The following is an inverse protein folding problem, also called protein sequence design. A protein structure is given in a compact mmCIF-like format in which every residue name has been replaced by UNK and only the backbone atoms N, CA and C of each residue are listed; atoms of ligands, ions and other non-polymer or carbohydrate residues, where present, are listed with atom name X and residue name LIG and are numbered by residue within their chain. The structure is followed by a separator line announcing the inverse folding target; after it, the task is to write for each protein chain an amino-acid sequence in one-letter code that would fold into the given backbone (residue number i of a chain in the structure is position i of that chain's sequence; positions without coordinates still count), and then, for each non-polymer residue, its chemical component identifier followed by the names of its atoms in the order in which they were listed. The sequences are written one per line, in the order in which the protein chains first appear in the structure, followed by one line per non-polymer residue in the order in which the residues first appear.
data_IF_721401487935
#
_entry.id   IF_721401487935
#
_cell.length_a   1.000
_cell.length_b   1.000
_cell.length_c   1.000
_cell.angle_alpha   90.00
_cell.angle_beta   90.00
_cell.angle_gamma   90.00
#
_symmetry.space_group_name_H-M   'P 1'
#
loop_
_entity.id
_entity.type
_entity.pdbx_description
1 polymer ?
#
# COMPACT_ATOMS: atom_id res chain seq x y z
N UNK A 1 2.41 -38.08 19.36
CA UNK A 1 1.35 -37.88 19.65
C UNK A 1 0.88 -36.72 18.87
N UNK A 2 0.45 -36.68 17.21
CA UNK A 2 0.24 -35.37 16.86
C UNK A 2 -1.03 -35.90 15.85
N UNK A 3 -2.30 -35.26 16.82
CA UNK A 3 -3.45 -36.02 15.57
C UNK A 3 -4.50 -35.20 16.61
N UNK A 4 -4.63 -33.95 17.49
CA UNK A 4 -5.25 -33.31 17.63
C UNK A 4 -5.22 -31.60 17.57
N UNK A 5 -4.23 -31.25 16.63
CA UNK A 5 -4.07 -29.96 16.63
C UNK A 5 -4.76 -29.29 15.23
N UNK A 6 -5.00 -30.39 14.52
CA UNK A 6 -6.09 -29.73 12.66
C UNK A 6 -7.44 -29.89 13.50
N UNK A 7 -8.40 -30.08 14.69
CA UNK A 7 -9.39 -30.16 15.14
C UNK A 7 -9.85 -28.87 15.60
N UNK A 8 -8.88 -27.86 16.20
CA UNK A 8 -8.74 -26.78 16.85
C UNK A 8 -8.96 -25.56 16.19
N UNK A 9 -10.18 -25.17 15.41
CA UNK A 9 -10.45 -23.99 14.40
C UNK A 9 -11.99 -24.08 15.44
N UNK A 10 -11.33 -23.15 16.47
CA UNK A 10 -12.82 -22.50 17.39
C UNK A 10 -12.33 -21.06 17.16
N UNK A 11 -13.27 -20.40 17.19
CA UNK A 11 -13.06 -18.98 17.45
C UNK A 11 -13.46 -18.02 19.08
N UNK A 12 -13.39 -18.96 19.74
CA UNK A 12 -13.73 -18.74 21.04
C UNK A 12 -12.20 -19.09 21.64
N UNK A 13 -11.07 -19.34 21.37
CA UNK A 13 -9.76 -19.48 21.72
C UNK A 13 -9.61 -17.97 22.58
N UNK A 14 -8.96 -18.43 23.94
CA UNK A 14 -8.44 -17.37 24.29
C UNK A 14 -7.19 -17.67 25.13
N UNK A 15 -7.15 -18.80 25.35
CA UNK A 15 -5.52 -19.61 25.91
C UNK A 15 -4.95 -20.51 25.52
N UNK A 16 -3.94 -20.59 25.49
CA UNK A 16 -2.99 -21.82 24.71
C UNK A 16 -2.06 -21.86 25.34
N UNK A 17 -2.10 -23.08 26.58
CA UNK A 17 -0.96 -23.55 27.14
C UNK A 17 0.04 -24.50 26.51
N UNK A 18 1.60 -24.29 26.32
CA UNK A 18 2.07 -25.32 26.10
C UNK A 18 2.74 -26.07 27.15
N UNK A 19 2.80 -27.38 27.24
CA UNK A 19 3.38 -27.70 28.69
C UNK A 19 4.32 -28.79 28.00
N UNK A 20 6.03 -28.77 27.49
CA UNK A 20 6.61 -29.68 26.82
C UNK A 20 7.76 -29.72 27.58
N UNK A 21 7.97 -30.65 28.31
CA UNK A 21 9.82 -30.08 29.35
C UNK A 21 11.07 -30.77 28.13
N UNK A 22 10.72 -31.39 27.09
CA UNK A 22 11.67 -31.54 25.92
C UNK A 22 11.18 -31.48 24.47
N UNK A 23 11.48 -29.73 24.50
CA UNK A 23 10.93 -28.98 23.17
C UNK A 23 12.15 -29.51 21.92
N UNK A 24 11.29 -30.44 20.82
CA UNK A 24 12.70 -30.58 19.61
C UNK A 24 12.47 -29.16 19.05
N UNK A 25 13.58 -28.47 18.88
CA UNK A 25 13.78 -27.16 18.39
C UNK A 25 13.71 -26.82 17.10
N UNK A 26 12.80 -27.82 16.05
CA UNK A 26 12.03 -27.69 14.87
C UNK A 26 11.54 -26.58 14.50
N UNK A 27 12.05 -26.17 13.47
CA UNK A 27 11.13 -25.09 13.03
C UNK A 27 9.56 -25.90 12.32
N UNK A 28 9.34 -26.99 12.11
CA UNK A 28 8.08 -27.71 11.96
C UNK A 28 7.28 -27.02 13.25
N UNK A 29 8.15 -27.74 14.55
CA UNK A 29 6.85 -27.51 15.67
C UNK A 29 6.55 -25.70 15.75
N UNK A 30 7.47 -25.18 15.99
CA UNK A 30 7.49 -23.60 15.99
C UNK A 30 6.09 -22.98 14.63
N UNK A 31 6.37 -23.59 13.50
CA UNK A 31 5.63 -23.22 12.33
C UNK A 31 3.87 -23.48 12.97
N UNK A 32 3.74 -24.78 13.30
CA UNK A 32 2.76 -25.45 13.54
C UNK A 32 2.12 -24.27 14.82
N UNK A 33 3.06 -24.01 15.96
CA UNK A 33 2.28 -23.18 16.88
C UNK A 33 1.62 -21.57 16.71
N UNK A 34 2.60 -21.06 15.42
CA UNK A 34 2.36 -20.33 14.98
C UNK A 34 1.18 -20.09 14.64
N UNK A 35 0.73 -20.98 13.49
CA UNK A 35 -0.48 -21.15 12.79
C UNK A 35 -1.97 -21.14 13.81
N UNK A 36 -1.27 -21.89 14.34
CA UNK A 36 -2.69 -22.35 16.30
C UNK A 36 -2.44 -20.76 16.93
N UNK A 37 -1.44 -20.00 16.80
CA UNK A 37 -1.72 -18.46 17.35
C UNK A 37 -2.36 -17.88 16.43
N UNK A 38 -2.24 -18.15 15.06
CA UNK A 38 -2.50 -17.28 14.80
C UNK A 38 -4.74 -17.82 14.51
N UNK A 39 -4.59 -18.56 14.33
CA UNK A 39 -6.23 -19.55 14.49
C UNK A 39 -6.55 -18.68 15.41
N UNK A 40 -6.43 -18.49 16.89
CA UNK A 40 -6.85 -17.93 18.23
C UNK A 40 -6.91 -16.71 18.31
N UNK A 41 -5.74 -15.71 17.20
CA UNK A 41 -6.16 -14.12 17.69
C UNK A 41 -7.29 -13.77 16.53
N UNK A 42 -8.10 -14.59 15.76
CA UNK A 42 -9.00 -14.08 15.30
C UNK A 42 -9.96 -13.50 16.02
N UNK A 43 -10.93 -12.69 15.81
CA UNK A 43 -11.94 -11.90 16.30
C UNK A 43 -12.70 -12.56 17.07
N UNK A 44 -13.56 -12.81 17.78
CA UNK A 44 -14.97 -13.30 18.42
C UNK A 44 -16.11 -12.82 18.44
N UNK A 45 -17.00 -12.69 17.20
CA UNK A 45 -17.95 -12.01 16.84
C UNK A 45 -19.18 -12.36 18.40
N UNK A 46 -19.48 -11.36 18.81
CA UNK A 46 -20.49 -11.09 20.19
C UNK A 46 -21.61 -10.01 19.62
N UNK A 47 -23.19 -10.38 19.95
CA UNK A 47 -24.10 -9.54 20.09
C UNK A 47 -23.71 -8.28 21.02
N UNK A 48 -24.35 -6.65 20.50
CA UNK A 48 -24.36 -5.76 21.46
C UNK A 48 -25.78 -4.99 20.19
N UNK A 49 -26.68 -4.63 21.41
CA UNK A 49 -27.80 -3.89 20.66
C UNK A 49 -28.24 -4.68 19.61
N UNK A 50 -28.61 -6.54 19.79
CA UNK A 50 -29.40 -7.10 19.03
C UNK A 50 -28.57 -7.46 17.65
N UNK A 51 -27.39 -6.88 17.68
CA UNK A 51 -26.21 -6.87 16.15
C UNK A 51 -25.14 -7.44 16.52
N UNK A 52 -24.49 -8.69 16.11
CA UNK A 52 -23.60 -9.03 15.80
C UNK A 52 -23.06 -8.99 15.02
N UNK A 53 -21.26 -8.37 15.07
CA UNK A 53 -20.51 -7.63 14.08
C UNK A 53 -19.59 -9.08 13.64
N UNK A 54 -19.08 -8.99 12.61
CA UNK A 54 -17.86 -9.68 12.29
C UNK A 54 -16.19 -8.99 11.64
N UNK A 55 -16.39 -7.64 12.14
CA UNK A 55 -15.72 -6.62 12.23
C UNK A 55 -15.48 -6.24 13.56
N UNK A 56 -14.21 -6.22 14.05
CA UNK A 56 -13.79 -5.58 15.64
C UNK A 56 -14.61 -4.26 15.74
N UNK A 57 -15.06 -4.38 16.89
CA UNK A 57 -16.03 -2.88 17.72
C UNK A 57 -14.88 -2.33 18.77
N UNK A 58 -15.30 -1.04 18.95
CA UNK A 58 -14.57 -0.20 20.21
C UNK A 58 -13.73 -0.28 20.32
N UNK A 59 -12.38 -0.26 19.30
CA UNK A 59 -10.88 -0.68 19.25
C UNK A 59 -10.44 1.38 19.49
N UNK A 60 -11.85 2.20 18.97
CA UNK A 60 -11.00 3.33 19.05
C UNK A 60 -11.17 3.96 20.50
N UNK A 61 -12.19 3.54 20.96
CA UNK A 61 -12.89 3.88 22.76
C UNK A 61 -12.01 4.19 23.63
N UNK A 62 -11.86 5.22 24.19
CA UNK A 62 -10.94 5.86 24.89
C UNK A 62 -11.38 5.38 26.82
N UNK A 63 -12.03 4.47 26.48
CA UNK A 63 -12.63 3.77 28.05
C UNK A 63 -11.77 2.49 28.25
N UNK A 64 -11.53 2.26 29.66
CA UNK A 64 -10.55 1.36 30.31
C UNK A 64 -11.05 0.30 29.81
N UNK A 65 -12.77 -0.35 29.78
CA UNK A 65 -13.20 -1.43 29.07
C UNK A 65 -13.20 -1.47 27.25
N UNK A 66 -12.45 -0.74 26.86
CA UNK A 66 -12.12 -0.85 25.41
C UNK A 66 -11.56 -2.11 24.72
N UNK A 67 -10.77 -2.79 25.81
CA UNK A 67 -10.10 -4.22 25.37
C UNK A 67 -10.97 -5.11 26.00
N UNK A 68 -11.84 -5.83 24.18
CA UNK A 68 -12.73 -6.62 24.61
C UNK A 68 -12.01 -8.27 24.53
N UNK A 69 -11.05 -8.58 24.00
CA UNK A 69 -10.58 -9.90 23.56
C UNK A 69 -8.85 -10.00 24.10
N UNK A 70 -8.37 -10.72 24.77
CA UNK A 70 -7.35 -11.34 24.64
C UNK A 70 -6.80 -12.64 24.47
N UNK A 71 -5.60 -13.01 23.53
CA UNK A 71 -5.24 -14.32 23.68
C UNK A 71 -4.17 -14.09 24.75
N UNK A 72 -3.54 -15.38 25.25
CA UNK A 72 -2.54 -15.50 26.55
C UNK A 72 -2.11 -17.04 25.61
N UNK A 73 -0.71 -16.43 25.58
CA UNK A 73 -0.09 -18.20 25.19
C UNK A 73 1.11 -18.01 26.30
N UNK A 74 1.07 -19.10 26.67
CA UNK A 74 1.74 -19.92 27.71
C UNK A 74 2.70 -20.82 27.39
N UNK A 75 4.68 -20.60 27.80
CA UNK A 75 4.94 -21.68 27.34
C UNK A 75 6.16 -21.62 28.78
N UNK A 76 6.96 -22.44 28.95
CA UNK A 76 8.24 -22.43 29.53
C UNK A 76 9.09 -21.68 29.58
N UNK A 77 10.18 -21.27 30.06
CA UNK A 77 10.68 -19.37 29.65
C UNK A 77 12.06 -20.53 29.21
N UNK A 78 11.83 -20.81 27.66
CA UNK A 78 13.09 -21.63 26.81
C UNK A 78 13.62 -20.60 25.40
N UNK A 79 14.68 -19.64 25.88
CA UNK A 79 14.65 -18.97 25.47
C UNK A 79 15.35 -18.76 23.47
N UNK A 80 15.74 -19.91 23.39
CA UNK A 80 16.39 -20.62 22.20
C UNK A 80 14.77 -21.10 21.12
N UNK A 81 13.40 -21.57 21.79
CA UNK A 81 12.24 -22.32 21.38
C UNK A 81 11.64 -20.60 20.94
N UNK A 82 11.45 -19.55 22.19
CA UNK A 82 10.56 -18.43 22.01
C UNK A 82 11.81 -17.56 20.78
N UNK A 83 12.76 -17.75 20.94
CA UNK A 83 13.19 -17.09 19.22
C UNK A 83 13.24 -17.60 18.15
N UNK A 84 12.64 -18.52 17.77
CA UNK A 84 12.39 -19.85 17.11
C UNK A 84 10.74 -19.63 16.80
N UNK A 85 9.84 -19.36 17.60
CA UNK A 85 8.57 -19.08 17.58
C UNK A 85 8.20 -17.77 17.41
N UNK A 86 9.19 -16.49 17.08
CA UNK A 86 8.92 -15.24 17.03
C UNK A 86 9.18 -15.40 15.22
N UNK A 87 10.30 -15.85 15.05
CA UNK A 87 10.88 -15.94 13.83
C UNK A 87 9.11 -16.64 12.86
N UNK A 88 8.97 -17.54 13.39
CA UNK A 88 7.79 -18.32 12.78
C UNK A 88 6.38 -17.40 12.95
N UNK A 89 5.88 -16.49 13.66
CA UNK A 89 4.88 -15.37 14.01
C UNK A 89 5.37 -14.48 12.85
N UNK A 90 6.32 -13.65 12.93
CA UNK A 90 6.63 -12.89 11.49
C UNK A 90 6.71 -13.91 9.88
N UNK A 91 6.96 -14.58 10.05
CA UNK A 91 6.78 -15.75 8.28
C UNK A 91 5.29 -15.60 8.60
N UNK A 92 4.85 -15.99 9.51
CA UNK A 92 2.98 -16.03 9.41
C UNK A 92 2.52 -14.64 9.20
N UNK A 93 2.79 -13.59 8.80
CA UNK A 93 2.14 -12.13 9.33
C UNK A 93 1.65 -11.89 10.10
N UNK A 94 1.92 -12.04 11.56
CA UNK A 94 1.11 -12.29 12.81
C UNK A 94 2.06 -11.57 13.83
N UNK A 95 1.69 -9.99 13.45
CA UNK A 95 2.74 -8.95 14.04
C UNK A 95 2.99 -9.39 15.41
N UNK A 96 4.17 -9.79 16.07
CA UNK A 96 4.94 -9.89 17.52
C UNK A 96 5.42 -8.95 17.43
N UNK A 97 5.40 -7.83 18.04
CA UNK A 97 5.29 -6.36 18.70
C UNK A 97 5.80 -7.01 19.79
N UNK A 98 7.06 -6.67 20.30
CA UNK A 98 8.04 -6.61 21.47
C UNK A 98 7.27 -5.54 22.58
N UNK A 99 6.82 -6.06 23.54
CA UNK A 99 6.35 -5.29 24.38
C UNK A 99 7.45 -4.31 25.70
N UNK A 100 7.55 -3.08 24.96
CA UNK A 100 8.30 -2.10 25.86
C UNK A 100 9.06 -0.55 25.18
N UNK A 101 9.13 -0.56 24.14
CA UNK A 101 10.49 0.22 23.84
C UNK A 101 9.82 1.69 22.67
N UNK A 102 8.30 0.75 22.56
CA UNK A 102 7.83 2.39 21.18
C UNK A 102 7.43 3.73 22.21
N UNK A 103 7.41 4.61 21.24
CA UNK A 103 6.38 5.66 21.95
C UNK A 103 5.41 5.74 20.84
N UNK A 104 4.20 6.47 21.74
CA UNK A 104 3.15 6.39 20.90
C UNK A 104 3.60 8.80 21.23
N UNK A 105 4.03 8.97 19.27
CA UNK A 105 3.17 10.54 19.34
C UNK A 105 1.99 10.75 19.05
N UNK A 106 1.88 11.96 18.98
CA UNK A 106 0.55 12.53 18.77
C UNK A 106 0.37 13.85 18.01
N UNK A 107 -0.38 13.63 16.57
CA UNK A 107 -0.70 14.87 15.95
C UNK A 107 -1.66 15.18 16.28
N UNK A 108 -2.07 16.18 16.96
CA UNK A 108 -3.25 17.24 16.96
C UNK A 108 -3.66 18.42 15.76
N UNK A 109 -4.72 18.87 15.42
CA UNK A 109 -5.15 20.11 14.42
C UNK A 109 -4.98 21.10 15.52
N UNK A 110 -4.05 22.25 14.73
CA UNK A 110 -4.26 23.28 15.28
C UNK A 110 -5.35 24.07 15.58
N UNK A 111 -5.47 24.91 16.52
CA UNK A 111 -6.95 25.65 17.02
C UNK A 111 -7.06 26.79 15.58
N UNK A 112 -5.57 27.20 15.05
CA UNK A 112 -6.08 28.34 13.65
C UNK A 112 -6.43 27.37 12.64
N UNK A 113 -5.97 26.21 12.73
CA UNK A 113 -6.86 25.46 11.25
C UNK A 113 -7.91 25.13 11.56
N UNK A 114 -8.77 24.84 13.03
CA UNK A 114 -10.13 24.72 13.24
C UNK A 114 -10.81 25.59 13.19
N UNK A 115 -10.22 26.58 13.56
CA UNK A 115 -11.11 28.45 12.62
C UNK A 115 -11.08 28.37 11.38
N UNK A 116 -10.68 27.73 10.40
CA UNK A 116 -10.33 28.57 8.55
C UNK A 116 -11.69 28.75 8.50
N UNK A 117 -11.99 28.71 7.20
CA UNK A 117 -12.90 28.86 6.58
C UNK A 117 -12.93 27.29 5.65
N UNK A 118 -11.52 26.88 5.49
CA UNK A 118 -11.22 25.87 4.77
C UNK A 118 -11.60 24.40 5.70
N UNK A 119 -11.49 24.47 6.95
CA UNK A 119 -11.79 23.38 8.08
C UNK A 119 -13.82 23.42 8.88
N UNK A 120 -13.92 24.73 8.75
CA UNK A 120 -15.60 24.57 8.76
C UNK A 120 -16.15 24.53 7.78
N UNK A 121 -16.29 24.94 6.66
CA UNK A 121 -17.11 24.61 5.48
C UNK A 121 -16.35 24.24 4.31
N UNK A 122 -15.26 23.95 4.53
CA UNK A 122 -14.12 23.49 3.13
C UNK A 122 -14.31 21.64 3.03
N UNK A 123 -14.40 21.38 1.71
CA UNK A 123 -15.08 20.16 1.56
C UNK A 123 -13.84 19.40 0.84
N UNK A 124 -13.61 17.91 1.04
CA UNK A 124 -12.37 16.80 0.18
C UNK A 124 -13.05 16.72 -0.65
N UNK A 125 -12.72 16.15 -2.18
CA UNK A 125 -13.02 15.21 -3.40
C UNK A 125 -12.63 14.19 -3.05
N UNK A 126 -13.77 13.21 -3.73
CA UNK A 126 -13.57 11.76 -3.79
C UNK A 126 -13.83 11.33 -5.35
N UNK A 127 -12.86 10.57 -5.82
CA UNK A 127 -13.91 10.12 -6.77
C UNK A 127 -15.21 9.00 -6.35
N UNK A 128 -16.20 8.58 -7.26
CA UNK A 128 -17.17 7.96 -6.86
C UNK A 128 -16.58 6.47 -7.13
N UNK A 129 -17.13 5.62 -6.66
CA UNK A 129 -17.07 4.32 -7.31
C UNK A 129 -18.70 3.50 -7.98
N UNK A 130 -18.24 2.49 -8.96
CA UNK A 130 -19.34 1.90 -9.23
C UNK A 130 -18.70 0.45 -9.72
N UNK A 131 -20.27 -0.35 -9.64
CA UNK A 131 -20.14 -1.48 -10.12
C UNK A 131 -19.52 -2.11 -11.36
N UNK A 132 -18.82 -3.33 -11.56
CA UNK A 132 -18.24 -3.72 -12.76
C UNK A 132 -18.96 -4.67 -12.89
N UNK A 133 -19.71 -4.44 -14.03
CA UNK A 133 -20.63 -5.75 -14.67
C UNK A 133 -19.68 -6.90 -15.43
N UNK A 134 -20.66 -8.01 -14.97
CA UNK A 134 -19.75 -9.57 -15.54
C UNK A 134 -19.05 -9.54 -16.56
N UNK A 135 -19.86 -9.28 -17.39
CA UNK A 135 -19.79 -9.03 -18.89
C UNK A 135 -18.93 -8.36 -19.46
N UNK A 136 -18.35 -7.19 -18.38
CA UNK A 136 -17.12 -6.17 -18.69
C UNK A 136 -15.61 -6.78 -18.11
N UNK A 137 -15.96 -7.94 -16.94
CA UNK A 137 -14.95 -8.42 -16.63
C UNK A 137 -13.90 -8.44 -17.57
N UNK A 138 -12.71 -7.99 -17.89
CA UNK A 138 -11.10 -7.85 -18.45
C UNK A 138 -10.22 -7.55 -17.70
N UNK A 139 -9.04 -8.01 -18.48
CA UNK A 139 -8.01 -7.89 -17.61
C UNK A 139 -7.59 -6.38 -16.95
N UNK A 140 -7.92 -5.74 -17.52
CA UNK A 140 -7.34 -3.95 -16.53
C UNK A 140 -8.57 -3.76 -15.85
N UNK A 141 -9.89 -4.13 -16.16
CA UNK A 141 -10.85 -4.16 -14.97
C UNK A 141 -10.70 -4.93 -13.24
N UNK A 142 -9.73 -5.77 -13.34
CA UNK A 142 -8.89 -6.64 -12.59
C UNK A 142 -8.05 -5.62 -12.14
N UNK A 143 -7.32 -5.04 -12.84
CA UNK A 143 -6.32 -3.85 -12.82
C UNK A 143 -4.98 -4.65 -12.62
N UNK A 144 -4.88 -6.20 -13.94
CA UNK A 144 -3.90 -6.86 -13.73
C UNK A 144 -2.53 -6.38 -13.95
N UNK A 145 -1.20 -6.36 -13.26
CA UNK A 145 -0.08 -6.18 -13.90
C UNK A 145 0.38 -6.66 -14.91
N UNK A 146 1.01 -6.04 -16.10
CA UNK A 146 1.55 -6.75 -17.20
C UNK A 146 2.98 -7.17 -17.32
N UNK A 147 3.31 -6.30 -15.95
CA UNK A 147 5.26 -6.36 -15.53
C UNK A 147 5.20 -7.30 -14.39
N UNK A 148 6.30 -8.13 -14.85
CA UNK A 148 6.76 -8.84 -13.79
C UNK A 148 7.90 -9.11 -13.17
N UNK A 149 8.11 -8.61 -11.94
CA UNK A 149 10.07 -8.96 -12.02
C UNK A 149 9.86 -9.82 -10.64
N UNK A 150 10.67 -11.06 -11.01
CA UNK A 150 10.91 -12.29 -9.99
C UNK A 150 12.13 -12.41 -10.02
N UNK A 151 13.02 -12.93 -8.72
CA UNK A 151 14.46 -13.03 -8.87
C UNK A 151 14.33 -14.68 -8.41
N UNK A 152 15.49 -14.55 -9.32
CA UNK A 152 15.81 -16.33 -9.44
C UNK A 152 16.78 -16.66 -8.22
N UNK A 153 16.75 -17.52 -7.29
CA UNK A 153 17.90 -17.86 -6.38
C UNK A 153 17.66 -19.64 -6.57
N UNK A 154 18.94 -19.51 -6.96
CA UNK A 154 19.84 -21.28 -7.00
C UNK A 154 19.53 -21.80 -5.27
N UNK A 155 20.01 -22.77 -5.41
CA UNK A 155 19.30 -24.19 -4.12
C UNK A 155 20.52 -23.51 -2.73
N UNK A 156 21.62 -23.22 -3.78
CA UNK A 156 22.40 -22.81 -2.72
C UNK A 156 22.48 -21.55 -2.26
N UNK A 157 21.31 -20.63 -3.39
CA UNK A 157 21.43 -18.88 -2.56
C UNK A 157 20.04 -19.11 -1.57
N UNK A 158 19.16 -19.92 -2.44
CA UNK A 158 17.90 -19.72 -1.30
C UNK A 158 18.32 -20.12 0.46
N UNK A 159 19.81 -21.05 0.29
CA UNK A 159 19.77 -21.04 1.78
C UNK A 159 21.17 -20.10 2.95
N UNK A 160 21.68 -18.90 1.49
CA UNK A 160 22.69 -18.53 2.04
C UNK A 160 21.82 -17.19 2.09
N UNK A 161 20.87 -16.75 1.24
CA UNK A 161 20.12 -15.61 1.71
C UNK A 161 19.79 -15.18 3.10
N UNK A 162 19.08 -16.48 3.63
CA UNK A 162 18.57 -17.32 4.99
C UNK A 162 19.55 -16.75 6.28
N UNK A 163 20.93 -16.51 5.64
CA UNK A 163 22.04 -16.17 6.54
C UNK A 163 22.80 -15.43 6.54
N UNK A 164 22.71 -14.03 5.39
CA UNK A 164 23.90 -13.09 5.41
C UNK A 164 22.92 -12.18 4.92
N UNK A 165 22.34 -11.39 5.36
CA UNK A 165 22.35 -9.52 5.15
C UNK A 165 23.35 -8.86 5.06
N UNK A 166 24.15 -9.16 3.70
CA UNK A 166 25.73 -8.10 3.85
C UNK A 166 26.40 -9.05 2.60
N UNK A 167 26.14 -9.14 1.19
CA UNK A 167 27.13 -8.85 0.11
C UNK A 167 26.33 -8.53 -1.06
N UNK A 168 26.73 -6.94 -1.71
CA UNK A 168 26.22 -6.66 -2.61
C UNK A 168 26.90 -7.56 -3.97
N UNK A 169 25.78 -8.50 -4.02
CA UNK A 169 25.86 -9.48 -5.38
C UNK A 169 25.68 -8.38 -6.33
N UNK A 170 26.18 -8.55 -7.77
CA UNK A 170 25.95 -8.06 -9.03
C UNK A 170 24.84 -8.79 -9.63
N UNK A 171 23.73 -8.38 -9.96
CA UNK A 171 22.50 -9.40 -10.26
C UNK A 171 22.76 -8.13 -11.89
N UNK A 172 21.89 -9.10 -12.47
CA UNK A 172 21.63 -8.01 -14.27
C UNK A 172 20.18 -8.98 -14.19
N UNK A 173 19.38 -7.66 -15.00
CA UNK A 173 18.23 -7.86 -15.65
C UNK A 173 17.71 -9.18 -16.92
N UNK A 174 17.28 -10.18 -16.92
CA UNK A 174 16.90 -11.33 -17.94
C UNK A 174 15.80 -11.45 -18.32
N UNK A 175 15.51 -10.71 -19.52
CA UNK A 175 13.87 -11.68 -19.66
C UNK A 175 13.35 -13.07 -19.98
N UNK A 176 12.39 -13.48 -19.34
CA UNK A 176 11.92 -14.88 -19.41
C UNK A 176 10.71 -15.14 -20.88
N UNK A 177 11.83 -15.67 -21.83
CA UNK A 177 11.37 -15.49 -23.11
C UNK A 177 11.12 -17.00 -22.77
N UNK A 178 9.28 -17.75 -23.23
CA UNK A 178 9.27 -19.19 -23.10
C UNK A 178 7.90 -18.87 -24.44
N UNK A 179 8.06 -20.15 -25.05
CA UNK A 179 7.40 -20.75 -26.29
C UNK A 179 5.87 -21.25 -25.95
N UNK A 180 4.47 -21.44 -25.93
CA UNK A 180 3.49 -21.71 -25.63
C UNK A 180 2.92 -23.02 -24.84
N UNK A 181 4.28 -23.75 -25.11
CA UNK A 181 4.59 -25.31 -24.21
C UNK A 181 4.26 -24.91 -22.76
N UNK A 182 5.01 -23.99 -22.54
CA UNK A 182 5.18 -23.32 -20.76
C UNK A 182 4.29 -23.00 -20.59
N UNK A 183 3.90 -22.32 -21.04
CA UNK A 183 2.01 -21.59 -20.81
C UNK A 183 1.09 -22.96 -20.49
N UNK A 184 1.08 -23.43 -21.60
CA UNK A 184 -0.12 -24.95 -21.66
C UNK A 184 0.15 -25.76 -19.92
N UNK A 185 1.41 -26.10 -20.24
CA UNK A 185 2.13 -26.58 -19.05
C UNK A 185 2.13 -26.29 -17.98
N UNK A 186 2.10 -24.83 -17.26
CA UNK A 186 1.99 -24.18 -15.82
C UNK A 186 0.34 -24.13 -15.45
N UNK A 187 -0.20 -23.97 -16.60
CA UNK A 187 -1.63 -23.48 -16.97
C UNK A 187 -2.18 -25.06 -16.27
N UNK A 188 -2.33 -26.03 -17.08
CA UNK A 188 -2.00 -27.29 -16.58
C UNK A 188 -2.58 -27.69 -15.22
N UNK A 189 -1.73 -26.92 -14.40
CA UNK A 189 -1.18 -27.29 -12.98
C UNK A 189 -1.57 -26.44 -12.21
N UNK A 190 -1.92 -25.28 -12.71
CA UNK A 190 -2.62 -24.40 -11.81
C UNK A 190 -4.65 -24.29 -12.61
N UNK A 191 -5.08 -25.14 -11.26
CA UNK A 191 -6.51 -25.45 -11.35
C UNK A 191 -7.28 -23.78 -11.73
N UNK A 192 -6.77 -22.81 -11.61
CA UNK A 192 -7.56 -21.63 -12.14
C UNK A 192 -7.84 -21.29 -13.64
N UNK A 193 -6.88 -21.95 -14.32
CA UNK A 193 -6.80 -21.62 -15.39
C UNK A 193 -7.12 -22.63 -16.66
N UNK A 194 -8.15 -23.61 -15.73
CA UNK A 194 -9.16 -24.49 -16.61
C UNK A 194 -10.15 -23.53 -17.21
N UNK A 195 -10.43 -23.86 -18.54
CA UNK A 195 -10.90 -22.93 -19.52
C UNK A 195 -12.57 -22.58 -18.96
N UNK A 196 -13.19 -23.65 -18.38
CA UNK A 196 -15.04 -23.45 -17.77
C UNK A 196 -14.58 -22.56 -17.09
N UNK A 197 -13.45 -22.42 -15.82
CA UNK A 197 -13.09 -21.52 -14.38
C UNK A 197 -12.86 -19.84 -15.43
N UNK A 198 -11.97 -19.86 -16.01
CA UNK A 198 -11.43 -18.58 -16.87
C UNK A 198 -12.65 -17.93 -17.41
N UNK A 199 -13.24 -18.62 -18.11
CA UNK A 199 -14.77 -18.28 -18.74
C UNK A 199 -15.88 -17.42 -17.58
N UNK A 200 -15.66 -18.09 -16.17
CA UNK A 200 -16.25 -17.42 -15.16
C UNK A 200 -15.60 -16.10 -14.82
N UNK A 201 -14.44 -15.71 -15.01
CA UNK A 201 -13.44 -14.51 -14.90
C UNK A 201 -13.27 -13.71 -15.78
N UNK A 202 -13.44 -14.08 -17.07
CA UNK A 202 -13.16 -13.22 -18.35
C UNK A 202 -14.73 -13.86 -19.20
N UNK A 203 -15.31 -13.36 -19.28
CA UNK A 203 -16.95 -13.95 -19.62
C UNK A 203 -16.47 -13.73 -22.25
N UNK A 204 -15.93 -13.10 -22.21
CA UNK A 204 -15.54 -12.89 -23.84
C UNK A 204 -14.37 -13.87 -24.16
N UNK A 205 -13.75 -14.44 -23.41
CA UNK A 205 -12.83 -15.66 -23.67
C UNK A 205 -13.37 -16.66 -24.63
N UNK A 206 -12.91 -16.63 -26.22
CA UNK A 206 -13.12 -18.27 -26.77
C UNK A 206 -12.27 -19.11 -26.28
N UNK A 207 -10.99 -19.40 -25.85
CA UNK A 207 -10.59 -20.09 -25.66
C UNK A 207 -9.24 -20.12 -25.20
N UNK A 208 -8.64 -21.06 -24.68
CA UNK A 208 -6.99 -20.90 -24.26
C UNK A 208 -5.79 -20.59 -25.32
N UNK A 209 -5.78 -20.89 -26.46
CA UNK A 209 -5.09 -20.10 -27.18
C UNK A 209 -5.49 -19.21 -26.98
N UNK A 210 -6.39 -18.06 -27.53
CA UNK A 210 -6.37 -16.85 -27.11
C UNK A 210 -5.70 -16.27 -25.81
N UNK A 211 -6.23 -16.79 -25.08
CA UNK A 211 -6.12 -16.39 -23.41
C UNK A 211 -4.31 -16.50 -23.57
N UNK A 212 -4.07 -17.47 -24.31
CA UNK A 212 -2.01 -17.49 -24.07
C UNK A 212 -1.39 -16.01 -25.05
N UNK A 213 -2.44 -16.38 -26.77
CA UNK A 213 -1.75 -15.59 -27.70
C UNK A 213 -1.69 -13.70 -27.43
N UNK A 214 -3.44 -13.65 -27.17
CA UNK A 214 -3.53 -12.27 -27.27
C UNK A 214 -3.13 -11.27 -26.05
N UNK A 215 -3.42 -10.21 -26.73
CA UNK A 215 -2.16 -8.75 -26.05
C UNK A 215 -3.66 -8.24 -25.07
N UNK A 216 -5.02 -9.10 -25.07
CA UNK A 216 -6.04 -8.56 -24.35
C UNK A 216 -5.33 -9.45 -22.70
N UNK A 217 -4.76 -10.31 -23.13
CA UNK A 217 -4.55 -11.44 -21.76
C UNK A 217 -3.30 -11.34 -21.52
N UNK A 218 -3.11 -12.95 -21.74
CA UNK A 218 -1.18 -13.04 -21.62
C UNK A 218 -0.08 -12.68 -22.44
N UNK A 219 -0.62 -12.79 -23.32
CA UNK A 219 -0.06 -11.91 -24.52
C UNK A 219 1.11 -11.01 -24.37
N UNK A 220 0.38 -10.14 -23.51
CA UNK A 220 1.21 -8.49 -23.46
C UNK A 220 2.28 -9.02 -21.85
N UNK A 221 2.11 -10.08 -21.73
CA UNK A 221 2.93 -10.00 -20.36
C UNK A 221 4.71 -9.55 -20.58
N UNK A 222 5.05 -9.14 -20.13
CA UNK A 222 6.77 -8.52 -19.97
C UNK A 222 7.15 -9.74 -18.19
N UNK A 223 7.88 -10.84 -18.35
CA UNK A 223 8.15 -10.88 -17.51
C UNK A 223 9.96 -10.62 -17.50
N UNK A 224 10.53 -10.04 -16.24
CA UNK A 224 11.91 -9.77 -16.11
C UNK A 224 12.53 -10.92 -14.97
N UNK A 225 13.51 -11.25 -14.76
CA UNK A 225 14.35 -12.31 -13.78
C UNK A 225 15.35 -11.31 -13.48
N UNK A 226 16.05 -11.09 -11.91
CA UNK A 226 16.80 -10.67 -11.64
C UNK A 226 17.83 -12.02 -11.19
N UNK A 227 18.67 -12.12 -12.12
CA UNK A 227 19.39 -13.54 -12.12
C UNK A 227 21.21 -13.20 -11.55
N UNK A 228 21.85 -13.77 -10.91
CA UNK A 228 23.31 -13.57 -10.75
C UNK A 228 24.29 -12.91 -11.98
N UNK A 229 24.73 -12.27 -11.58
CA UNK A 229 25.59 -11.55 -13.41
C UNK A 229 26.41 -12.67 -13.89
N UNK A 230 27.03 -13.78 -13.30
CA UNK A 230 27.80 -14.57 -13.65
C UNK A 230 26.42 -15.92 -14.14
N UNK A 231 25.41 -15.91 -14.26
CA UNK A 231 24.77 -17.18 -14.47
C UNK A 231 24.27 -16.61 -16.18
N UNK A 232 24.26 -17.75 -16.72
CA UNK A 232 24.06 -17.84 -18.34
C UNK A 232 22.15 -18.81 -18.07
N UNK A 233 21.53 -17.86 -18.08
CA UNK A 233 20.18 -18.22 -17.69
C UNK A 233 19.86 -19.52 -19.70
N UNK A 234 20.64 -19.05 -20.29
CA UNK A 234 20.26 -20.00 -21.47
C UNK A 234 20.28 -21.74 -21.02
N UNK A 235 21.10 -21.78 -19.71
CA UNK A 235 21.81 -23.24 -19.31
C UNK A 235 21.19 -24.04 -18.63
N UNK A 236 19.58 -22.81 -17.79
CA UNK A 236 18.96 -22.76 -16.52
C UNK A 236 18.17 -24.52 -17.45
N UNK A 237 17.45 -25.01 -16.33
CA UNK A 237 16.46 -26.84 -17.14
C UNK A 237 15.68 -26.00 -17.36
N UNK A 238 15.15 -26.31 -17.98
CA UNK A 238 13.45 -26.13 -18.70
C UNK A 238 12.24 -26.22 -16.79
N UNK A 239 12.45 -27.69 -16.14
CA UNK A 239 11.63 -27.58 -15.00
C UNK A 239 11.66 -26.22 -14.41
N UNK A 240 13.28 -25.52 -13.82
CA UNK A 240 13.21 -24.26 -13.23
C UNK A 240 12.04 -22.77 -14.14
N UNK A 241 12.64 -22.81 -15.68
CA UNK A 241 11.99 -22.26 -16.86
C UNK A 241 10.37 -22.33 -15.93
N UNK A 242 9.66 -22.96 -16.10
CA UNK A 242 8.53 -23.50 -15.83
C UNK A 242 7.97 -23.22 -14.41
N UNK A 243 8.17 -23.53 -13.34
CA UNK A 243 8.42 -22.69 -11.88
C UNK A 243 8.45 -21.37 -11.93
N UNK A 244 9.09 -20.63 -12.34
CA UNK A 244 9.22 -19.20 -12.70
C UNK A 244 8.14 -18.66 -13.11
N UNK A 245 7.59 -19.12 -14.42
CA UNK A 245 6.04 -18.99 -14.97
C UNK A 245 5.21 -19.36 -14.00
N UNK A 246 5.09 -20.17 -13.52
CA UNK A 246 4.12 -20.88 -12.31
C UNK A 246 3.77 -19.69 -11.37
N UNK A 247 5.21 -19.36 -10.50
CA UNK A 247 4.73 -18.12 -10.02
C UNK A 247 3.94 -16.71 -10.14
N UNK A 248 4.45 -16.33 -11.59
CA UNK A 248 3.54 -15.38 -12.03
C UNK A 248 2.21 -15.83 -12.15
N UNK A 249 1.82 -17.08 -12.92
CA UNK A 249 0.24 -17.30 -13.06
C UNK A 249 0.27 -17.16 -11.88
N UNK A 250 0.25 -17.99 -10.67
CA UNK A 250 -0.26 -17.89 -9.03
C UNK A 250 -0.71 -16.49 -8.97
N UNK A 251 0.33 -15.57 -9.08
CA UNK A 251 0.22 -14.35 -8.29
C UNK A 251 -1.01 -13.47 -9.26
N UNK A 252 -0.85 -13.77 -10.32
CA UNK A 252 -2.16 -13.21 -11.45
C UNK A 252 -3.70 -14.06 -11.23
N UNK A 253 -3.30 -15.59 -10.64
CA UNK A 253 -4.86 -15.79 -10.42
C UNK A 253 -5.12 -15.30 -9.27
N UNK A 254 -4.42 -15.32 -7.93
CA UNK A 254 -5.17 -14.53 -6.84
C UNK A 254 -5.46 -13.35 -6.70
N UNK A 255 -4.66 -12.43 -7.79
CA UNK A 255 -5.09 -11.14 -8.09
C UNK A 255 -6.36 -10.90 -8.97
N UNK A 256 -6.54 -11.57 -9.57
CA UNK A 256 -8.39 -12.00 -10.51
C UNK A 256 -9.16 -12.39 -9.44
N UNK A 257 -8.89 -13.52 -8.29
CA UNK A 257 -10.43 -13.48 -7.15
C UNK A 257 -10.35 -12.74 -6.51
N UNK A 258 -9.16 -11.82 -5.56
CA UNK A 258 -9.01 -10.80 -4.82
C UNK A 258 -10.00 -9.62 -5.23
N UNK A 259 -10.01 -9.34 -6.92
CA UNK A 259 -10.76 -8.19 -7.65
C UNK A 259 -12.25 -8.50 -8.27
N UNK A 260 -12.21 -9.87 -8.28
CA UNK A 260 -13.94 -9.90 -8.66
C UNK A 260 -14.86 -9.77 -8.37
N UNK A 261 -14.95 -9.06 -6.99
CA UNK A 261 -15.93 -8.32 -6.38
C UNK A 261 -15.73 -6.86 -5.78
N UNK A 262 -14.55 -6.32 -6.56
CA UNK A 262 -14.47 -4.87 -6.79
C UNK A 262 -15.33 -3.99 -7.09
N UNK A 263 -15.57 -3.21 -7.50
CA UNK A 263 -15.88 -1.49 -7.53
C UNK A 263 -14.56 -0.87 -8.39
N UNK A 264 -14.39 -0.75 -9.49
CA UNK A 264 -13.94 0.48 -10.42
C UNK A 264 -14.30 2.07 -9.99
N UNK A 265 -12.96 2.67 -9.84
CA UNK A 265 -13.27 4.08 -9.64
C UNK A 265 -13.86 4.96 -11.30
N UNK A 266 -14.53 6.06 -10.88
CA UNK A 266 -15.25 6.71 -11.86
C UNK A 266 -14.23 8.19 -12.21
N UNK A 267 -14.51 9.06 -12.97
CA UNK A 267 -14.11 9.76 -13.36
C UNK A 267 -14.94 11.17 -12.75
N UNK A 268 -15.99 10.91 -12.20
CA UNK A 268 -17.38 11.70 -11.35
C UNK A 268 -16.29 11.74 -9.72
N UNK A 269 -16.00 13.24 -9.30
CA UNK A 269 -15.83 13.39 -8.02
C UNK A 269 -17.00 13.94 -6.95
N UNK A 270 -17.23 13.33 -5.37
CA UNK A 270 -18.44 13.73 -4.82
C UNK A 270 -17.50 14.31 -3.38
N UNK A 271 -18.19 14.80 -2.54
CA UNK A 271 -17.32 15.81 -1.75
C UNK A 271 -17.73 15.32 -0.35
N UNK A 272 -17.23 15.84 0.33
CA UNK A 272 -17.01 15.29 1.91
C UNK A 272 -16.76 16.73 3.09
N UNK A 273 -17.15 17.02 4.09
CA UNK A 273 -16.72 18.58 4.60
C UNK A 273 -15.33 17.99 5.26
N UNK A 274 -14.28 18.80 5.17
CA UNK A 274 -13.22 18.72 5.62
C UNK A 274 -13.03 17.95 7.40
N UNK A 275 -14.14 18.49 8.20
CA UNK A 275 -13.61 18.46 9.50
C UNK A 275 -14.84 16.90 9.69
N UNK A 276 -15.27 16.21 8.62
CA UNK A 276 -15.53 14.91 9.29
C UNK A 276 -14.66 14.03 8.67
N UNK A 277 -13.69 14.75 8.35
CA UNK A 277 -12.88 13.44 7.26
C UNK A 277 -11.48 13.52 7.84
N UNK A 278 -10.82 14.93 8.31
CA UNK A 278 -9.38 15.42 8.92
C UNK A 278 -9.52 15.22 10.39
N UNK A 279 -8.80 14.74 11.22
CA UNK A 279 -8.80 14.25 13.00
C UNK A 279 -7.70 14.02 13.07
N UNK A 280 -7.41 14.27 14.52
CA UNK A 280 -6.37 14.76 15.02
C UNK A 280 -6.48 12.60 15.03
N UNK A 281 -4.25 12.27 15.16
CA UNK A 281 -4.27 10.88 15.00
C UNK A 281 -3.32 10.43 16.18
N UNK A 282 -2.70 9.73 16.19
CA UNK A 282 -1.48 9.12 17.08
C UNK A 282 -1.22 7.88 16.29
N UNK A 283 0.26 7.93 16.34
CA UNK A 283 0.97 6.87 15.81
C UNK A 283 2.13 6.10 17.15
N UNK A 284 1.83 4.77 16.60
CA UNK A 284 2.72 4.03 17.59
C UNK A 284 4.43 3.97 16.98
N UNK A 285 5.34 4.65 17.82
CA UNK A 285 6.72 4.40 16.63
C UNK A 285 7.58 3.69 17.51
N UNK A 286 7.90 2.43 16.75
CA UNK A 286 9.39 1.57 17.21
C UNK A 286 10.53 2.16 17.07
N UNK A 287 11.54 2.23 18.06
CA UNK A 287 12.48 2.62 18.32
C UNK A 287 13.67 1.26 17.14
N UNK A 288 13.24 0.27 17.36
CA UNK A 288 13.82 -0.47 16.28
C UNK A 288 13.92 -0.63 14.63
N UNK A 289 12.96 -0.03 14.64
CA UNK A 289 12.51 0.07 12.70
C UNK A 289 14.00 0.79 12.19
N UNK A 290 14.09 0.11 11.08
CA UNK A 290 15.72 0.15 10.07
C UNK A 290 15.84 1.67 9.95
N UNK A 291 16.74 2.40 10.09
CA UNK A 291 17.48 3.60 9.67
C UNK A 291 16.04 4.82 8.33
N UNK A 292 16.27 3.97 7.46
CA UNK A 292 15.36 4.51 5.68
C UNK A 292 13.68 4.70 6.46
N UNK A 293 13.19 3.85 7.31
CA UNK A 293 11.77 3.58 7.65
C UNK A 293 11.49 4.19 8.96
N UNK A 294 12.33 5.19 9.79
CA UNK A 294 12.49 5.34 11.02
C UNK A 294 11.62 6.56 11.19
N UNK A 295 10.05 6.34 11.71
CA UNK A 295 9.33 7.44 12.07
C UNK A 295 9.86 8.77 13.04
N UNK A 296 9.64 9.66 12.92
CA UNK A 296 10.02 10.80 13.86
C UNK A 296 8.96 11.83 13.98
N UNK A 297 8.79 12.15 14.96
CA UNK A 297 7.96 13.40 15.38
C UNK A 297 8.97 14.64 15.53
N UNK A 298 8.52 15.84 14.55
CA UNK A 298 8.71 17.25 14.84
C UNK A 298 7.38 17.79 14.35
N UNK A 299 7.92 18.79 16.08
CA UNK A 299 7.04 20.02 16.17
C UNK A 299 7.06 21.13 14.53
N UNK A 300 5.73 21.64 14.38
CA UNK A 300 5.21 22.19 13.29
C UNK A 300 5.09 23.61 13.66
N UNK A 301 5.69 24.50 15.02
CA UNK A 301 6.01 25.85 15.27
C UNK A 301 6.35 26.65 14.30
N UNK A 302 5.74 27.78 13.37
CA UNK A 302 5.76 28.67 12.71
C UNK A 302 5.17 28.02 11.36
N UNK A 303 4.89 26.72 11.37
CA UNK A 303 4.41 26.25 10.03
C UNK A 303 2.90 25.99 9.94
N UNK A 304 2.50 27.49 10.03
CA UNK A 304 0.88 27.49 9.74
C UNK A 304 -0.03 27.02 9.02
N UNK A 305 0.99 26.81 7.92
CA UNK A 305 0.43 25.71 6.25
C UNK A 305 -0.05 24.69 6.85
N UNK A 306 1.50 23.71 7.73
CA UNK A 306 0.74 22.52 8.70
C UNK A 306 0.00 22.00 9.33
N UNK A 307 -1.12 21.40 9.32
CA UNK A 307 -2.74 21.75 10.16
C UNK A 307 -2.23 20.92 11.87
N UNK A 308 -1.44 19.68 11.51
CA UNK A 308 -0.82 19.43 12.65
C UNK A 308 0.03 20.24 13.67
N UNK A 309 0.01 19.46 14.98
CA UNK A 309 1.02 20.71 15.75
C UNK A 309 2.38 19.52 15.67
N UNK A 310 2.42 18.45 15.41
CA UNK A 310 3.25 17.63 15.43
C UNK A 310 3.13 16.81 13.24
N UNK A 311 4.29 16.71 13.28
CA UNK A 311 4.63 15.88 11.59
C UNK A 311 5.58 14.80 12.13
N UNK A 312 4.46 14.01 12.63
CA UNK A 312 5.31 12.13 12.43
C UNK A 312 5.45 11.60 11.27
N UNK A 313 6.50 11.62 10.80
CA UNK A 313 6.64 11.41 9.20
C UNK A 313 7.97 10.40 9.15
N UNK A 314 8.13 9.94 7.93
CA UNK A 314 9.60 9.01 7.73
C UNK A 314 10.95 10.12 7.15
N UNK A 315 11.79 9.47 6.94
CA UNK A 315 12.75 10.77 6.37
C UNK A 315 12.34 11.68 4.95
N UNK A 316 11.99 10.81 3.92
CA UNK A 316 11.74 11.24 3.03
C UNK A 316 10.65 12.30 2.68
N UNK A 317 9.11 11.83 3.78
CA UNK A 317 8.41 12.34 3.91
C UNK A 317 8.67 13.89 5.02
N UNK A 318 9.96 13.63 5.81
CA UNK A 318 10.51 15.36 6.05
C UNK A 318 10.86 15.93 5.26
N UNK A 319 11.66 15.35 4.19
CA UNK A 319 12.42 15.86 2.92
C UNK A 319 10.91 17.05 2.63
N UNK A 320 10.01 16.29 1.52
CA UNK A 320 9.05 16.74 1.55
C UNK A 320 8.64 17.82 1.68
N UNK A 321 8.39 18.17 3.22
CA UNK A 321 7.78 18.89 3.35
C UNK A 321 8.84 19.68 3.78
N UNK A 322 10.18 19.75 3.90
CA UNK A 322 11.08 20.57 4.08
C UNK A 322 11.23 21.49 2.75
N UNK A 323 10.88 20.77 1.53
CA UNK A 323 11.04 21.38 0.45
C UNK A 323 9.76 22.52 -0.17
N UNK A 324 8.39 21.94 0.42
CA UNK A 324 7.13 22.68 0.24
C UNK A 324 7.16 23.54 0.79
N UNK A 325 8.03 23.70 2.46
CA UNK A 325 8.45 25.00 3.21
C UNK A 325 8.89 26.16 2.47
N UNK A 326 9.79 25.85 1.73
CA UNK A 326 10.78 26.76 0.97
C UNK A 326 9.92 27.36 -0.06
N UNK A 327 8.89 26.86 -0.77
CA UNK A 327 7.69 27.52 -1.52
C UNK A 327 7.07 28.34 -1.00
N UNK A 328 6.67 28.43 0.15
CA UNK A 328 5.39 28.66 0.90
C UNK A 328 4.94 30.20 0.70
N UNK A 329 6.62 30.79 0.74
CA UNK A 329 6.24 32.54 0.87
C UNK A 329 6.09 32.54 -0.71
N UNK A 330 6.64 31.97 -1.10
CA UNK A 330 5.86 32.14 -3.04
C UNK A 330 4.34 32.27 -3.53
N UNK A 331 4.53 30.79 -3.06
CA UNK A 331 2.71 30.68 -3.26
C UNK A 331 1.77 31.57 -2.98
N UNK A 332 1.89 31.72 -1.36
CA UNK A 332 1.49 33.26 -0.52
C UNK A 332 0.76 34.10 -1.75
N UNK A 333 1.56 34.20 -2.55
CA UNK A 333 1.67 35.57 -3.30
C UNK A 333 0.25 35.45 -4.48
N UNK A 334 0.30 33.81 -4.40
CA UNK A 334 -1.09 33.46 -5.28
C UNK A 334 -2.23 32.74 -5.00
N UNK A 335 -1.92 32.61 -3.69
CA UNK A 335 -2.81 31.90 -2.71
C UNK A 335 -3.40 32.29 -1.50
N UNK A 336 -4.85 32.56 -0.50
CA UNK A 336 -4.67 33.49 0.44
C UNK A 336 -4.68 31.85 1.80
N UNK A 337 -5.11 31.34 1.45
CA UNK A 337 -5.16 30.26 2.25
C UNK A 337 -4.49 28.67 1.62
N UNK A 338 -3.33 28.25 2.65
CA UNK A 338 -2.27 27.42 1.73
C UNK A 338 -2.55 25.97 3.05
N UNK A 339 -3.07 24.72 3.12
CA UNK A 339 -2.91 23.85 3.94
C UNK A 339 -2.27 22.56 3.67
N UNK A 340 -1.35 22.25 4.32
CA UNK A 340 -0.84 20.75 4.17
C UNK A 340 -1.36 19.86 5.06
N UNK A 341 -2.13 19.08 4.41
CA UNK A 341 -2.54 17.60 4.97
C UNK A 341 -1.84 16.43 5.15
N UNK A 342 -1.47 15.39 6.18
CA UNK A 342 -0.90 14.36 6.02
C UNK A 342 -2.24 13.78 6.35
N UNK A 343 -1.70 12.65 5.02
CA UNK A 343 -3.15 11.54 4.99
C UNK A 343 -2.58 10.34 5.85
N UNK A 344 -3.12 10.15 6.82
CA UNK A 344 -3.05 8.78 7.36
C UNK A 344 -3.88 8.05 7.86
N UNK A 345 -3.96 6.75 7.81
CA UNK A 345 -4.80 5.78 7.62
C UNK A 345 -5.30 5.46 9.30
N UNK A 346 -4.94 6.20 10.48
CA UNK A 346 -5.45 6.70 11.62
C UNK A 346 -6.24 7.65 11.79
N UNK A 347 -6.28 8.94 10.55
CA UNK A 347 -6.86 10.07 10.77
C UNK A 347 -7.52 10.15 9.61
N UNK A 348 -7.48 10.10 8.93
CA UNK A 348 -7.83 10.39 7.54
C UNK A 348 -8.70 9.65 6.04
N UNK A 349 -8.14 8.51 6.80
CA UNK A 349 -8.63 7.43 5.50
C UNK A 349 -8.72 7.86 3.95
N UNK A 350 -8.40 9.17 3.76
CA UNK A 350 -8.76 9.34 2.10
C UNK A 350 -8.31 8.81 1.38
N UNK A 351 -9.23 8.56 0.60
CA UNK A 351 -8.48 7.27 -0.37
C UNK A 351 -9.46 7.61 -1.73
N UNK A 352 -9.09 7.59 -2.85
CA UNK A 352 -9.19 7.46 -4.08
C UNK A 352 -9.09 5.66 -4.54
N UNK A 353 -10.28 5.66 -5.66
CA UNK A 353 -9.92 4.33 -6.24
C UNK A 353 -9.55 4.63 -7.72
N UNK A 354 -8.89 3.72 -8.34
CA UNK A 354 -8.24 3.80 -9.67
C UNK A 354 -9.36 3.93 -11.02
N UNK A 355 -9.03 4.96 -11.93
CA UNK A 355 -9.99 5.40 -12.96
C UNK A 355 -9.79 4.06 -13.79
N UNK A 356 -11.13 3.47 -13.98
CA UNK A 356 -11.79 2.10 -15.09
C UNK A 356 -10.81 1.04 -14.13
N UNK A 357 -10.29 0.86 -12.95
CA UNK A 357 -9.64 0.35 -11.86
C UNK A 357 -10.14 -0.09 -10.46
N UNK A 358 -9.62 -0.73 -10.03
CA UNK A 358 -10.21 -1.60 -8.61
C UNK A 358 -8.97 -1.43 -7.59
N UNK A 359 -7.96 -0.86 -7.72
CA UNK A 359 -6.96 -0.43 -6.69
C UNK A 359 -7.27 0.86 -6.32
N UNK A 360 -6.67 1.02 -5.21
CA UNK A 360 -6.65 2.34 -3.54
C UNK A 360 -6.04 2.87 -3.62
N UNK A 361 -5.69 4.23 -3.92
CA UNK A 361 -4.62 4.96 -3.87
C UNK A 361 -5.06 5.71 -2.70
N UNK A 362 -4.19 5.95 -1.73
CA UNK A 362 -4.43 6.68 -0.80
C UNK A 362 -3.18 7.69 -0.68
N UNK A 363 -3.18 9.07 -1.48
CA UNK A 363 -2.05 9.83 -1.59
C UNK A 363 -1.18 10.34 -0.32
N UNK A 364 -0.28 10.47 0.21
CA UNK A 364 0.19 10.52 1.59
C UNK A 364 0.21 12.36 2.04
N UNK A 365 -0.32 12.76 1.24
CA UNK A 365 -0.48 14.58 1.31
C UNK A 365 -1.26 14.83 1.04
N UNK A 366 -2.68 16.10 1.24
CA UNK A 366 -3.17 16.80 0.31
C UNK A 366 -3.08 18.02 1.06
N UNK A 367 -2.93 18.64 -0.26
CA UNK A 367 -2.58 20.24 -0.53
C UNK A 367 -3.63 21.23 -0.51
N UNK A 368 -4.63 22.15 0.33
CA UNK A 368 -5.69 22.61 -0.06
C UNK A 368 -5.53 24.09 -0.25
N UNK A 369 -5.21 24.60 -1.25
CA UNK A 369 -5.29 26.00 -1.52
C UNK A 369 -6.47 27.13 -1.84
N UNK A 370 -6.61 28.39 -1.64
CA UNK A 370 -7.87 29.37 -2.12
C UNK A 370 -6.71 30.01 -2.76
N UNK A 371 -7.57 30.42 -4.11
CA UNK A 371 -6.50 31.41 -4.97
C UNK A 371 -7.26 32.31 -4.34
N UNK A 372 -6.11 33.22 -4.48
CA UNK A 372 -6.99 35.40 -4.62
C UNK A 372 -7.59 35.45 -5.77
N UNK A 373 -6.85 35.47 -7.30
CA UNK A 373 -8.16 35.73 -8.33
C UNK A 373 -9.41 35.65 -8.79
N UNK A 374 -9.70 34.53 -8.17
CA UNK A 374 -11.09 33.66 -8.50
C UNK A 374 -11.26 32.84 -7.56
N UNK A 375 -10.75 33.06 -6.23
CA UNK A 375 -11.37 32.23 -5.05
C UNK A 375 -11.90 30.46 -5.44
N UNK A 376 -10.73 30.01 -6.82
CA UNK A 376 -10.60 28.86 -6.89
C UNK A 376 -9.90 28.00 -5.60
N UNK A 377 -10.77 26.88 -5.22
CA UNK A 377 -10.46 25.83 -4.53
C UNK A 377 -9.50 24.90 -5.28
N UNK A 378 -8.25 24.59 -4.70
CA UNK A 378 -7.29 23.56 -5.41
C UNK A 378 -7.13 22.51 -4.58
N UNK A 379 -7.74 21.07 -4.61
CA UNK A 379 -6.82 20.38 -4.03
C UNK A 379 -5.69 19.35 -4.85
N UNK A 380 -5.00 19.39 -4.16
CA UNK A 380 -3.70 18.98 -4.37
C UNK A 380 -3.13 17.72 -3.84
N UNK A 381 -2.58 16.72 -4.53
CA UNK A 381 -2.32 15.37 -4.16
C UNK A 381 -0.96 15.29 -4.35
N UNK A 382 -0.21 15.00 -3.52
CA UNK A 382 1.50 14.58 -3.27
C UNK A 382 1.50 13.38 -2.83
N UNK A 383 2.42 12.74 -3.40
CA UNK A 383 2.55 11.07 -3.05
C UNK A 383 4.50 11.07 -3.11
N UNK A 384 5.47 11.27 -1.74
CA UNK A 384 6.51 10.82 -2.14
C UNK A 384 6.91 9.37 -2.09
N UNK A 385 7.63 9.33 -2.85
CA UNK A 385 8.23 7.86 -3.69
C UNK A 385 9.74 7.04 -3.49
N UNK A 386 10.34 6.55 -2.78
CA UNK A 386 11.71 5.97 -2.41
C UNK A 386 11.96 5.51 -4.08
N UNK A 387 13.25 5.86 -4.74
CA UNK A 387 13.25 5.58 -6.33
C UNK A 387 13.13 4.16 -6.93
N UNK A 388 13.29 3.13 -5.53
CA UNK A 388 13.58 2.00 -5.59
C UNK A 388 11.79 1.27 -6.52
N UNK A 389 10.85 1.88 -5.51
CA UNK A 389 9.54 1.44 -5.98
C UNK A 389 8.55 2.58 -7.19
N UNK A 390 9.61 3.33 -7.86
CA UNK A 390 9.09 4.02 -9.31
C UNK A 390 8.25 2.73 -10.24
N UNK A 391 8.83 1.77 -9.95
CA UNK A 391 8.24 1.22 -10.94
C UNK A 391 6.96 0.30 -10.85
N UNK A 392 6.91 -0.02 -10.01
CA UNK A 392 5.96 -0.78 -9.24
C UNK A 392 4.59 0.17 -9.34
N UNK A 393 4.50 1.21 -8.69
CA UNK A 393 3.39 2.91 -8.26
C UNK A 393 3.74 3.46 -10.11
N UNK A 394 4.02 3.30 -10.53
CA UNK A 394 3.68 3.85 -11.94
C UNK A 394 2.29 3.78 -12.75
N UNK A 395 1.13 3.31 -11.91
CA UNK A 395 -0.41 3.14 -12.11
C UNK A 395 -0.77 4.66 -11.28
N UNK A 396 -0.21 4.62 -9.95
CA UNK A 396 -0.63 6.05 -9.49
C UNK A 396 -0.06 7.25 -9.63
N UNK A 397 1.41 7.37 -10.22
CA UNK A 397 1.75 8.22 -11.31
C UNK A 397 0.45 8.95 -12.11
N UNK A 398 0.67 8.02 -12.76
CA UNK A 398 -0.37 7.63 -13.77
C UNK A 398 -1.96 8.40 -13.45
N UNK A 399 -2.35 8.38 -12.54
CA UNK A 399 -3.68 8.13 -11.95
C UNK A 399 -3.33 9.90 -11.26
N UNK A 400 -2.45 10.38 -10.60
CA UNK A 400 -1.78 11.98 -10.41
C UNK A 400 -2.12 12.57 -12.00
N UNK A 401 -1.55 11.83 -12.67
CA UNK A 401 -1.38 12.88 -13.95
C UNK A 401 -2.57 12.86 -14.64
N UNK A 402 -3.98 11.88 -14.71
CA UNK A 402 -4.82 11.60 -15.06
C UNK A 402 -5.94 12.95 -14.14
N UNK A 403 -5.64 13.23 -13.06
CA UNK A 403 -6.63 13.91 -12.38
C UNK A 403 -6.22 15.59 -13.16
N UNK A 404 -5.22 15.88 -13.81
CA UNK A 404 -5.23 17.32 -14.24
C UNK A 404 -5.59 17.41 -15.42
N UNK A 405 -6.43 16.45 -16.33
CA UNK A 405 -7.19 16.39 -17.41
C UNK A 405 -8.50 16.66 -16.62
N UNK A 406 -8.66 18.18 -17.06
CA UNK A 406 -9.72 18.78 -16.90
C UNK A 406 -11.14 18.39 -17.55
N UNK A 407 -10.75 17.65 -18.62
CA UNK A 407 -11.66 17.22 -19.80
C UNK A 407 -12.14 16.04 -19.47
N UNK A 408 -11.61 15.19 -18.50
CA UNK A 408 -12.28 14.02 -18.52
C UNK A 408 -12.37 13.93 -16.79
N UNK A 409 -12.54 14.65 -15.74
CA UNK A 409 -12.53 15.13 -14.19
C UNK A 409 -14.23 15.65 -14.04
N UNK A 410 -15.23 15.06 -13.57
CA UNK A 410 -16.37 15.57 -13.88
C UNK A 410 -16.45 15.85 -11.74
N UNK A 411 -16.76 17.10 -11.61
CA UNK A 411 -17.13 17.75 -10.32
C UNK A 411 -18.64 18.24 -10.31
N UNK A 412 -19.46 17.79 -10.07
CA UNK A 412 -20.79 18.57 -9.68
C UNK A 412 -21.28 19.38 -9.25
N UNK A 413 -20.68 19.67 -8.12
CA UNK A 413 -20.94 20.88 -7.21
C UNK A 413 -20.34 22.14 -7.61
N UNK A 414 -19.21 22.49 -8.52
CA UNK A 414 -18.67 23.42 -8.27
C UNK A 414 -17.58 23.41 -9.36
N UNK A 415 -17.68 24.74 -10.87
CA UNK A 415 -17.03 24.60 -11.71
C UNK A 415 -15.26 25.78 -11.10
N UNK A 416 -15.25 25.84 -10.18
CA UNK A 416 -14.14 26.85 -9.17
C UNK A 416 -13.29 25.70 -8.60
N UNK A 417 -13.36 24.01 -8.84
CA UNK A 417 -12.81 23.58 -8.11
C UNK A 417 -11.36 22.96 -9.05
N UNK A 418 -10.22 22.87 -8.06
CA UNK A 418 -9.32 22.08 -9.23
C UNK A 418 -8.51 20.89 -8.62
N UNK A 419 -8.90 19.77 -9.03
CA UNK A 419 -8.06 18.55 -8.74
C UNK A 419 -6.75 18.42 -9.33
N UNK A 420 -5.46 18.44 -8.40
CA UNK A 420 -4.15 18.68 -9.13
C UNK A 420 -3.61 17.33 -8.58
N UNK A 421 -3.02 16.61 -9.51
CA UNK A 421 -1.63 15.60 -9.34
C UNK A 421 -0.55 16.10 -9.68
N UNK A 422 0.74 16.20 -8.48
CA UNK A 422 1.90 16.58 -8.63
C UNK A 422 2.37 15.05 -8.70
N UNK A 423 3.56 15.30 -9.69
CA UNK A 423 4.17 13.66 -10.07
C UNK A 423 4.83 13.61 -8.67
N UNK A 424 5.79 12.33 -8.58
CA UNK A 424 6.25 11.45 -7.35
C UNK A 424 7.42 12.73 -7.37
N UNK A 425 7.54 12.95 -5.63
CA UNK A 425 8.39 13.27 -5.05
C UNK A 425 9.55 12.44 -4.63
N UNK A 426 10.57 12.20 -5.35
CA UNK A 426 11.42 11.25 -5.08
C UNK A 426 13.58 11.65 -5.60
N UNK A 427 14.00 10.79 -5.20
CA UNK A 427 15.51 11.92 -5.14
C UNK A 427 15.88 11.79 -6.03
N UNK A 428 15.86 10.88 -7.22
CA UNK A 428 16.02 11.12 -8.48
C UNK A 428 15.04 11.78 -9.54
N UNK A 429 14.00 12.45 -9.38
CA UNK A 429 13.20 12.90 -9.92
C UNK A 429 12.89 14.54 -9.25
N UNK A 430 13.87 15.17 -8.73
CA UNK A 430 13.65 16.21 -7.86
C UNK A 430 13.45 17.18 -8.62
N UNK A 431 14.20 17.57 -9.28
CA UNK A 431 13.73 18.93 -10.64
C UNK A 431 12.88 18.62 -11.50
N UNK A 432 12.55 17.22 -11.70
CA UNK A 432 11.24 16.88 -12.35
C UNK A 432 9.71 17.68 -11.45
N UNK A 433 9.58 16.95 -10.51
CA UNK A 433 8.69 17.22 -8.95
C UNK A 433 8.81 19.02 -9.11
N UNK A 434 9.86 19.61 -8.52
CA UNK A 434 10.01 21.28 -8.58
C UNK A 434 9.31 21.63 -9.72
N UNK A 435 9.58 21.58 -11.19
CA UNK A 435 9.37 21.68 -12.50
C UNK A 435 7.72 22.18 -12.16
N UNK A 436 6.78 20.77 -12.06
CA UNK A 436 5.56 20.09 -12.03
C UNK A 436 5.02 21.24 -10.74
N UNK A 437 5.65 21.38 -9.65
CA UNK A 437 4.84 22.39 -9.09
C UNK A 437 4.87 23.73 -9.64
N UNK A 438 5.96 23.91 -10.15
CA UNK A 438 5.87 25.68 -10.40
C UNK A 438 5.18 25.81 -11.56
N UNK A 439 4.96 24.60 -12.51
CA UNK A 439 3.74 24.83 -13.28
C UNK A 439 2.67 24.97 -13.22
N UNK A 440 2.07 23.64 -12.27
CA UNK A 440 0.74 23.77 -11.85
C UNK A 440 0.14 24.96 -10.70
N UNK A 441 1.02 24.89 -9.92
CA UNK A 441 0.80 25.86 -8.83
C UNK A 441 0.99 27.18 -8.91
N UNK A 442 2.46 27.48 -9.46
CA UNK A 442 2.55 28.67 -9.42
C UNK A 442 2.75 29.66 -10.72
N UNK A 443 2.22 29.04 -11.61
CA UNK A 443 1.70 29.51 -12.98
C UNK A 443 2.90 29.83 -14.15
N UNK A 444 4.07 28.60 -13.78
CA UNK A 444 5.40 28.79 -14.12
C UNK A 444 6.34 29.64 -13.62
N UNK A 445 6.30 30.28 -12.95
CA UNK A 445 7.10 31.34 -12.22
C UNK A 445 7.77 30.26 -11.54
N UNK A 446 9.18 30.33 -10.96
CA UNK A 446 10.56 30.12 -10.76
C UNK A 446 10.18 30.08 -9.20
N UNK A 447 9.85 28.60 -8.36
CA UNK A 447 9.80 28.44 -6.94
C UNK A 447 11.13 28.57 -6.14
N UNK A 448 12.41 28.03 -6.62
CA UNK A 448 13.98 28.34 -6.44
C UNK A 448 14.21 29.50 -6.74
N UNK A 449 15.47 29.92 -5.92
CA UNK A 449 15.68 31.23 -6.29
C UNK A 449 17.12 30.67 -6.98
N UNK A 450 17.81 31.15 -7.97
CA UNK A 450 19.03 31.03 -8.55
C UNK A 450 20.38 31.10 -7.46
N UNK A 451 21.17 30.13 -7.66
CA UNK A 451 22.21 30.61 -6.14
C UNK A 451 23.39 31.29 -7.42
N UNK A 452 23.00 31.62 -8.76
CA UNK A 452 24.03 32.99 -8.96
C UNK A 452 22.96 33.62 -9.53
N UNK A 453 23.32 35.19 -8.42
CA UNK A 453 23.20 36.86 -8.71
C UNK A 453 24.25 36.49 -9.95
N UNK A 454 24.24 37.38 -11.14
CA UNK A 454 25.08 37.59 -12.35
C UNK A 454 25.64 39.41 -11.47
#
# INVERSE_FOLDING_TARGET
MAKVNEGWDVLNLYDIVRISEQASNSKTGTDSEAQLIGRGARYYPFSYDGKRSFTRRFDTSARDLSVLEQLHYHTINEPAYIKTLHKSLEQADIDAQHDGSGKVEHARLKDDFKKSAVYQTGKLYFNEVEEIESRSRCWETYSLETRFEVPYLTASEESLDNLSQSEHRKTKPEPLALDERFYRKAMQKIRFYELDNLKRYFPNLTGIREFIRSEAYLGKLKISLTVPQSLDFSAVPAKEKLSLLETVLIRISENVRRNDQKVRGTYRFTSQPVKDVIKDYSLHIDPSVIVNQKITAEPTTGKKWYVFDNAILNQLEHKLVKVLGAFMEKLKTRYDEIYLIRNDEQSTRFKLTEFGGVRGFMPDFIMILTRHADNAYWQVFIEPKGDDRLLEDAWKERMLETLNDESRIIIDENNDVRLIGIKFFANSQMDTFISDIQNKLNGGEPLETSSLLL
#
